data_IF_560677056812
#
_entry.id   IF_560677056812
#
_cell.length_a   1.000
_cell.length_b   1.000
_cell.length_c   1.000
_cell.angle_alpha   90.00
_cell.angle_beta   90.00
_cell.angle_gamma   90.00
#
_symmetry.space_group_name_H-M   'P 1'
#
loop_
_entity.id
_entity.type
_entity.pdbx_description
1 polymer ?
#
# COMPACT_ATOMS: atom_id res chain seq x y z
N UNK A 1 -1.86 -9.62 13.90
CA UNK A 1 -0.38 -9.75 13.19
C UNK A 1 0.58 -9.40 13.99
N UNK A 2 1.38 -10.10 14.13
CA UNK A 2 2.38 -9.58 15.15
C UNK A 2 3.42 -8.42 14.65
N UNK A 3 3.19 -7.46 15.71
CA UNK A 3 3.40 -6.03 15.65
C UNK A 3 5.12 -5.58 15.03
N UNK A 4 5.80 -6.49 15.92
CA UNK A 4 7.28 -6.83 15.54
C UNK A 4 7.43 -7.09 14.01
N UNK A 5 7.25 -7.67 13.04
CA UNK A 5 6.54 -7.94 11.19
C UNK A 5 5.83 -6.91 10.91
N UNK A 6 5.04 -6.44 11.74
CA UNK A 6 4.67 -4.96 11.03
C UNK A 6 5.53 -3.73 10.82
N UNK A 7 5.81 -3.40 11.98
CA UNK A 7 6.87 -2.59 12.50
C UNK A 7 8.24 -2.57 11.47
N UNK A 8 8.54 -4.15 11.48
CA UNK A 8 9.74 -4.13 10.15
C UNK A 8 9.44 -3.67 9.57
N UNK A 9 8.63 -4.11 8.88
CA UNK A 9 7.80 -3.43 7.15
C UNK A 9 7.90 -2.35 6.83
N UNK A 10 6.99 -1.57 8.10
CA UNK A 10 6.98 0.15 8.26
C UNK A 10 8.40 0.47 8.35
N UNK A 11 9.52 0.21 9.27
CA UNK A 11 10.56 0.64 9.28
C UNK A 11 11.55 0.61 8.08
N UNK A 12 11.44 -0.29 7.54
CA UNK A 12 11.65 -0.96 6.30
C UNK A 12 11.56 0.44 4.81
N UNK A 13 10.17 0.57 5.04
CA UNK A 13 9.74 1.12 3.74
C UNK A 13 9.67 2.87 4.15
N UNK A 14 10.02 3.09 5.90
CA UNK A 14 10.54 4.87 5.98
C UNK A 14 11.73 5.11 5.94
N UNK A 15 12.57 3.95 5.95
CA UNK A 15 14.13 4.30 5.76
C UNK A 15 14.92 3.93 4.47
N UNK A 16 14.51 3.17 3.79
CA UNK A 16 14.74 3.18 2.63
C UNK A 16 15.30 4.44 1.90
N UNK A 17 16.21 3.91 0.50
CA UNK A 17 16.82 5.10 0.18
C UNK A 17 16.24 5.19 -1.65
N UNK A 18 15.30 6.74 -1.80
CA UNK A 18 14.55 6.86 -2.72
C UNK A 18 15.56 7.88 -3.79
N UNK A 19 15.97 6.85 -4.73
CA UNK A 19 16.51 7.72 -5.84
C UNK A 19 15.71 7.94 -6.89
N UNK A 20 14.56 7.13 -7.58
CA UNK A 20 14.06 7.19 -8.41
C UNK A 20 12.79 7.64 -8.23
N UNK A 21 11.76 8.31 -9.06
CA UNK A 21 10.36 8.75 -8.78
C UNK A 21 9.38 7.25 -8.72
N UNK A 22 10.13 5.91 -9.03
CA UNK A 22 9.13 4.71 -9.32
C UNK A 22 9.19 4.38 -7.82
N UNK A 23 11.08 4.28 -7.30
CA UNK A 23 11.08 4.18 -5.77
C UNK A 23 10.38 4.79 -4.50
N UNK A 24 10.12 5.95 -4.63
CA UNK A 24 9.08 6.86 -3.88
C UNK A 24 7.82 7.11 -3.84
N UNK A 25 7.12 6.43 -5.50
CA UNK A 25 6.13 6.20 -5.48
C UNK A 25 5.65 4.53 -5.13
N UNK A 26 6.59 3.48 -5.22
CA UNK A 26 6.23 2.64 -4.57
C UNK A 26 6.26 2.42 -2.67
N UNK A 27 7.21 3.19 -2.45
CA UNK A 27 6.88 3.62 -1.00
C UNK A 27 5.87 4.14 -0.38
N UNK A 28 5.59 5.19 -0.99
CA UNK A 28 4.29 6.01 -0.85
C UNK A 28 3.36 5.01 -0.52
N UNK A 29 2.63 4.14 -1.73
CA UNK A 29 1.53 3.30 -1.59
C UNK A 29 1.18 2.74 -0.93
N UNK A 30 2.85 1.69 -0.47
CA UNK A 30 2.73 0.68 0.39
C UNK A 30 2.91 1.05 1.64
N UNK A 31 3.38 2.27 2.39
CA UNK A 31 3.05 2.40 3.52
C UNK A 31 1.68 3.31 3.81
N UNK A 32 1.06 3.99 2.99
CA UNK A 32 -0.17 4.81 3.29
C UNK A 32 -1.10 3.57 3.41
N UNK A 33 -1.16 2.48 2.81
CA UNK A 33 -2.44 1.51 3.02
C UNK A 33 -2.17 0.36 3.79
N UNK A 34 -0.65 0.26 4.46
CA UNK A 34 -0.60 -0.69 5.40
C UNK A 34 -0.88 0.25 6.81
N UNK A 35 -0.17 1.34 6.57
CA UNK A 35 -0.38 2.42 8.09
C UNK A 35 -1.42 2.40 8.38
N UNK A 36 -2.82 2.86 7.22
CA UNK A 36 -3.96 3.08 7.31
C UNK A 36 -4.99 1.31 8.08
N UNK A 37 -4.35 0.53 7.39
CA UNK A 37 -4.95 -0.91 7.83
C UNK A 37 -4.87 -1.30 9.11
N UNK A 38 -3.52 -1.11 9.93
CA UNK A 38 -3.24 -1.09 11.01
C UNK A 38 -3.14 -0.04 11.96
N UNK A 39 -3.25 1.01 12.24
CA UNK A 39 -3.62 2.28 12.99
C UNK A 39 -2.13 2.88 13.17
N UNK A 40 -0.94 2.63 12.32
CA UNK A 40 0.28 3.24 12.34
C UNK A 40 0.56 4.25 12.26
N UNK A 41 0.80 4.82 13.45
CA UNK A 41 1.26 6.56 13.32
C UNK A 41 2.58 6.81 12.92
N UNK A 42 2.60 8.14 11.88
CA UNK A 42 3.65 8.32 11.30
C UNK A 42 5.04 8.19 12.46
N UNK A 43 4.95 9.00 13.75
CA UNK A 43 5.97 8.47 14.63
C UNK A 43 6.18 7.46 15.27
N UNK A 44 5.63 6.16 15.02
CA UNK A 44 5.79 4.93 15.68
C UNK A 44 7.14 4.07 14.88
N UNK A 45 7.46 4.36 13.76
CA UNK A 45 8.92 3.78 13.03
C UNK A 45 10.00 4.50 13.93
N UNK A 46 10.27 5.33 14.70
CA UNK A 46 11.31 5.76 15.49
C UNK A 46 11.36 5.09 17.04
N UNK A 47 10.28 4.84 17.18
CA UNK A 47 10.38 4.13 18.57
C UNK A 47 10.59 2.97 18.81
N UNK A 48 11.03 2.32 20.01
CA UNK A 48 10.96 0.85 20.32
C UNK A 48 9.96 -0.01 20.06
N UNK A 49 9.84 -0.84 19.06
CA UNK A 49 9.00 -1.75 19.09
C UNK A 49 8.57 -2.50 19.91
N UNK A 50 7.38 -3.04 19.86
CA UNK A 50 6.96 -3.65 20.87
C UNK A 50 6.53 -4.85 20.69
N UNK A 51 6.55 -6.14 21.24
CA UNK A 51 5.84 -7.24 20.75
C UNK A 51 4.18 -7.63 21.08
N UNK A 52 3.58 -7.44 20.39
CA UNK A 52 1.95 -7.62 20.58
C UNK A 52 1.38 -8.04 19.63
N UNK A 53 0.10 -8.62 19.23
CA UNK A 53 -0.70 -8.66 18.66
C UNK A 53 -1.22 -7.53 17.74
N UNK A 54 -0.78 -6.99 16.81
CA UNK A 54 -1.71 -5.53 16.28
C UNK A 54 -3.10 -6.29 15.01
N UNK A 55 -3.75 -5.82 15.66
CA UNK A 55 -5.00 -6.10 14.75
C UNK A 55 -5.32 -5.42 13.25
N UNK A 56 -5.58 -5.82 12.78
CA UNK A 56 -6.57 -4.12 11.60
C UNK A 56 -7.60 -3.94 11.60
N UNK A 57 -7.45 -2.81 11.41
CA UNK A 57 -8.74 -1.70 11.85
C UNK A 57 -9.54 -1.63 10.89
N UNK A 58 -9.12 -1.62 9.51
CA UNK A 58 -9.71 -1.66 7.78
C UNK A 58 -10.50 -2.53 7.80
N UNK A 59 -11.75 -2.57 7.36
CA UNK A 59 -12.66 -3.59 7.18
C UNK A 59 -12.16 -3.97 5.64
N UNK A 60 -12.12 -5.00 5.16
CA UNK A 60 -11.85 -5.23 3.94
C UNK A 60 -13.27 -4.44 2.97
N UNK A 61 -14.25 -4.02 3.20
CA UNK A 61 -14.70 -3.28 2.23
C UNK A 61 -14.46 -1.39 2.10
N UNK A 62 -13.64 -1.19 3.22
CA UNK A 62 -12.78 0.24 3.30
C UNK A 62 -11.39 -0.23 2.48
N UNK A 63 -10.54 -1.41 2.38
CA UNK A 63 -9.43 -1.50 1.65
C UNK A 63 -10.26 -1.60 0.27
N UNK A 64 -11.01 -2.41 -0.29
CA UNK A 64 -11.64 -2.40 -1.63
C UNK A 64 -12.29 -0.70 -1.98
N UNK A 65 -12.59 -0.29 -1.36
CA UNK A 65 -12.95 1.08 -1.34
C UNK A 65 -11.65 1.98 -1.86
N UNK A 66 -10.74 1.88 -1.02
CA UNK A 66 -9.16 2.61 -2.01
C UNK A 66 -8.57 2.14 -2.70
N UNK A 67 -8.44 0.45 -2.82
CA UNK A 67 -8.50 0.20 -4.51
C UNK A 67 -8.97 0.62 -5.44
N UNK A 68 -10.40 0.56 -5.38
CA UNK A 68 -11.45 1.01 -6.49
C UNK A 68 -11.17 2.78 -6.78
N UNK A 69 -10.51 3.16 -5.80
CA UNK A 69 -10.31 4.64 -5.93
C UNK A 69 -8.49 4.98 -6.92
N UNK A 70 -7.92 4.02 -6.69
CA UNK A 70 -6.64 3.67 -7.32
C UNK A 70 -7.33 3.43 -8.45
N UNK A 71 -7.66 2.47 -9.09
CA UNK A 71 -8.37 1.88 -10.52
C UNK A 71 -9.12 2.87 -11.09
N UNK A 72 -10.11 3.89 -10.42
CA UNK A 72 -11.10 4.80 -11.26
C UNK A 72 -9.63 5.92 -11.72
N UNK A 73 -8.91 6.25 -10.67
CA UNK A 73 -8.09 7.06 -11.35
C UNK A 73 -7.03 6.67 -12.57
N UNK A 74 -6.89 4.94 -12.39
CA UNK A 74 -5.82 4.65 -13.86
C UNK A 74 -6.95 4.38 -14.57
N UNK A 75 -8.09 4.41 -14.96
CA UNK A 75 -9.21 4.62 -16.18
C UNK A 75 -9.51 5.93 -16.42
N UNK A 76 -9.42 7.01 -15.50
CA UNK A 76 -9.70 8.59 -16.11
C UNK A 76 -8.40 8.56 -16.85
N UNK A 77 -7.68 8.02 -16.67
CA UNK A 77 -6.03 8.57 -17.29
C UNK A 77 -5.82 7.60 -18.76
N UNK A 78 -6.21 6.52 -18.16
CA UNK A 78 -6.70 5.68 -19.88
C UNK A 78 -7.16 6.55 -20.55
N UNK A 79 -8.49 6.99 -20.18
CA UNK A 79 -9.68 7.75 -21.01
C UNK A 79 -8.47 9.19 -21.80
N UNK A 80 -8.34 9.65 -21.06
CA UNK A 80 -7.14 11.20 -21.40
C UNK A 80 -5.81 10.66 -22.22
N UNK A 81 -6.25 9.41 -23.30
CA UNK A 81 -5.09 9.48 -23.98
C UNK A 81 -3.29 10.04 -23.59
N UNK A 82 -2.87 10.00 -22.26
CA UNK A 82 -2.01 10.33 -21.79
C UNK A 82 -0.77 9.29 -21.54
N UNK A 83 -0.25 8.85 -22.28
CA UNK A 83 0.59 7.38 -22.16
C UNK A 83 1.74 7.41 -21.63
N UNK A 84 2.40 7.97 -21.76
CA UNK A 84 3.34 8.54 -20.06
C UNK A 84 3.02 8.28 -18.80
N UNK A 85 1.65 8.60 -18.83
CA UNK A 85 1.03 8.34 -17.37
C UNK A 85 0.74 7.47 -16.96
N UNK A 86 0.21 6.42 -17.80
CA UNK A 86 -0.70 5.51 -17.80
C UNK A 86 0.19 4.30 -17.07
N UNK A 87 1.59 4.49 -17.17
CA UNK A 87 2.31 2.90 -16.73
C UNK A 87 2.42 3.61 -15.11
N UNK A 88 2.85 4.89 -14.91
CA UNK A 88 2.57 4.89 -12.90
C UNK A 88 1.92 4.45 -12.73
N UNK A 89 0.48 5.20 -12.97
CA UNK A 89 -1.22 4.24 -12.45
C UNK A 89 -0.91 2.73 -11.95
N UNK A 90 -0.64 2.36 -13.52
CA UNK A 90 -0.63 1.03 -13.44
C UNK A 90 0.76 0.50 -12.25
N UNK A 91 1.26 1.26 -12.04
CA UNK A 91 2.43 0.65 -11.14
C UNK A 91 1.53 1.32 -9.27
N UNK A 92 0.99 2.40 -9.65
CA UNK A 92 0.51 2.80 -8.36
C UNK A 92 -1.06 1.11 -7.92
N UNK A 93 -1.37 0.89 -9.12
CA UNK A 93 -2.33 -0.61 -9.04
C UNK A 93 -1.40 -1.65 -8.18
N UNK A 94 -0.25 -1.94 -8.74
CA UNK A 94 0.52 -3.03 -8.55
C UNK A 94 1.07 -3.09 -7.50
N UNK A 95 1.46 -1.43 -6.59
CA UNK A 95 2.21 -1.80 -5.68
C UNK A 95 1.14 -1.55 -4.21
N UNK A 96 -0.39 -0.99 -4.50
CA UNK A 96 -1.60 -1.30 -3.85
C UNK A 96 -1.70 -2.68 -3.84
N UNK A 97 -1.70 -3.35 -4.59
CA UNK A 97 -1.96 -4.87 -4.11
C UNK A 97 -0.88 -5.68 -3.61
N UNK A 98 0.80 -5.32 -4.09
CA UNK A 98 1.02 -5.70 -3.18
C UNK A 98 1.50 -5.40 -1.22
N UNK A 99 1.23 -3.81 -1.00
CA UNK A 99 0.82 -3.69 0.02
C UNK A 99 -0.13 -4.44 1.04
N UNK A 100 -1.03 -4.92 0.04
CA UNK A 100 -2.43 -5.41 0.69
C UNK A 100 -1.64 -7.22 1.01
N UNK A 101 -1.18 -7.66 0.04
CA UNK A 101 -1.02 -9.20 -0.19
C UNK A 101 0.23 -9.76 1.16
N UNK A 102 0.84 -8.27 1.70
CA UNK A 102 1.38 -8.36 2.99
C UNK A 102 0.98 -8.79 4.16
N UNK A 103 -0.76 -8.35 4.54
CA UNK A 103 -1.43 -8.29 5.74
C UNK A 103 -2.77 -9.08 5.15
N UNK A 104 -3.39 -9.23 3.94
CA UNK A 104 -4.13 -10.22 3.49
C UNK A 104 -4.27 -10.43 2.10
N UNK A 105 -3.60 -11.68 2.12
CA UNK A 105 -3.58 -12.33 0.80
C UNK A 105 -4.83 -12.98 -0.24
N UNK A 106 -6.25 -12.96 0.44
CA UNK A 106 -7.04 -13.65 -0.33
C UNK A 106 -7.75 -12.00 -0.58
N UNK A 107 -7.34 -10.97 -0.35
CA UNK A 107 -8.13 -9.38 -1.02
C UNK A 107 -7.50 -8.98 -2.00
N UNK A 108 -5.64 -9.36 -1.50
CA UNK A 108 -4.83 -9.26 -2.87
C UNK A 108 -5.01 -10.14 -4.16
N UNK A 109 -5.56 -11.41 -3.83
CA UNK A 109 -5.04 -12.42 -4.88
C UNK A 109 -6.81 -11.87 -5.92
N UNK A 110 -7.97 -11.49 -4.96
CA UNK A 110 -9.09 -10.75 -5.81
C UNK A 110 -8.75 -9.25 -6.08
N UNK A 111 -7.74 -8.35 -6.34
CA UNK A 111 -7.43 -7.41 -6.89
C UNK A 111 -6.72 -7.27 -7.87
N UNK A 112 -6.01 -8.43 -8.02
CA UNK A 112 -5.37 -9.15 -9.11
C UNK A 112 -5.74 -9.63 -9.92
N UNK A 113 -6.86 -10.50 -10.06
CA UNK A 113 -7.72 -10.89 -10.91
C UNK A 113 -9.32 -9.53 -11.80
N UNK A 114 -8.82 -8.19 -10.92
CA UNK A 114 -9.81 -7.23 -11.43
C UNK A 114 -8.76 -6.53 -12.93
N UNK A 115 -7.59 -6.67 -12.62
CA UNK A 115 -6.16 -5.63 -13.57
C UNK A 115 -6.05 -5.90 -14.27
#
# INVERSE_FOLDING_TARGET
>A
MSNKKLMEKVIDLDTQVLITREQSLRVMIQIAIIRKAFGVKNDESNKPVKDYEREIILSDDEIRKEFNSELELLNRVKERSNFENIKEFESRVRYFIDAVRFFNTRLADEFENLC
#
